data_IF_237801111364
#
_entry.id   IF_237801111364
#
_cell.length_a   1.000
_cell.length_b   1.000
_cell.length_c   1.000
_cell.angle_alpha   90.00
_cell.angle_beta   90.00
_cell.angle_gamma   90.00
#
_symmetry.space_group_name_H-M   'P 1'
#
loop_
_entity.id
_entity.type
_entity.pdbx_description
1 polymer ?
#
# COMPACT_ATOMS: atom_id res chain seq x y z
N UNK A 1 -5.67 0.49 -17.86
CA UNK A 1 -5.70 0.31 -16.73
C UNK A 1 -3.98 0.79 -16.20
N UNK A 2 -3.67 1.33 -15.51
CA UNK A 2 -2.05 1.45 -14.97
C UNK A 2 -1.51 1.40 -13.80
N UNK A 3 -0.22 1.03 -13.79
CA UNK A 3 0.43 0.97 -12.38
C UNK A 3 0.34 2.38 -11.90
N UNK A 4 0.27 2.89 -10.24
CA UNK A 4 0.07 4.27 -9.95
C UNK A 4 1.39 4.27 -8.78
N UNK A 5 2.91 4.48 -9.47
CA UNK A 5 3.77 4.06 -8.35
C UNK A 5 3.21 5.70 -6.89
N UNK A 6 3.88 5.73 -6.05
CA UNK A 6 3.56 6.80 -4.88
C UNK A 6 2.70 7.40 -4.62
N UNK A 7 1.60 6.32 -4.40
CA UNK A 7 0.24 6.55 -4.40
C UNK A 7 -0.35 6.75 -3.01
N UNK A 8 -0.93 7.97 -2.42
CA UNK A 8 -0.75 8.25 -1.28
C UNK A 8 -2.04 7.43 -0.85
N UNK A 9 -2.24 7.10 0.57
CA UNK A 9 -3.58 7.06 1.61
C UNK A 9 -3.00 7.09 3.11
N UNK A 10 -4.92 7.77 3.50
CA UNK A 10 -4.59 7.68 4.54
C UNK A 10 -4.73 6.48 5.17
N UNK A 11 -4.11 6.52 6.84
CA UNK A 11 -4.00 5.44 7.58
C UNK A 11 -4.66 5.93 8.93
N UNK A 12 -4.97 5.04 9.77
CA UNK A 12 -5.59 5.34 10.42
C UNK A 12 -4.50 5.58 11.66
N UNK A 13 -2.99 4.76 12.00
CA UNK A 13 -1.91 4.90 13.22
C UNK A 13 -0.70 4.55 12.41
N UNK A 14 0.55 5.43 13.00
CA UNK A 14 1.21 5.87 12.76
C UNK A 14 2.42 4.38 12.77
N UNK A 15 3.45 4.10 12.12
CA UNK A 15 4.09 3.25 12.50
C UNK A 15 4.30 2.41 11.08
N UNK A 16 4.82 1.04 11.13
CA UNK A 16 5.59 0.15 10.19
C UNK A 16 4.42 -0.48 9.05
N UNK A 17 3.28 -0.71 8.20
CA UNK A 17 3.08 -1.65 7.89
C UNK A 17 3.50 -2.39 6.53
N UNK A 18 2.98 -3.74 6.67
CA UNK A 18 3.38 -4.50 5.26
C UNK A 18 1.93 -4.82 4.21
N UNK A 19 2.58 -5.26 3.81
CA UNK A 19 1.31 -5.52 2.26
C UNK A 19 1.54 -7.44 2.89
N UNK A 20 0.08 -7.60 2.89
CA UNK A 20 -0.21 -8.90 3.34
C UNK A 20 -1.24 -10.03 2.78
N UNK A 21 -2.01 -9.12 1.28
CA UNK A 21 -1.95 -9.72 0.14
C UNK A 21 -2.18 -8.61 -1.02
N UNK A 22 -1.56 -9.24 -2.41
CA UNK A 22 -2.41 -8.51 -3.33
C UNK A 22 -2.52 -9.40 -4.60
N UNK A 23 -3.24 -8.63 -5.18
CA UNK A 23 -4.38 -9.44 -6.32
C UNK A 23 -3.39 -9.53 -7.46
N UNK A 24 -1.97 -8.77 -7.76
CA UNK A 24 -1.72 -8.67 -8.75
C UNK A 24 -0.15 -9.31 -8.43
N UNK A 25 -0.29 -10.04 -7.49
CA UNK A 25 0.73 -10.81 -6.92
C UNK A 25 1.00 -12.19 -8.50
N UNK A 26 2.30 -12.51 -8.54
CA UNK A 26 2.64 -13.63 -9.69
C UNK A 26 2.09 -14.88 -9.28
N UNK A 27 1.68 -14.91 -8.21
CA UNK A 27 1.46 -16.43 -7.66
C UNK A 27 -0.20 -16.55 -7.90
N UNK A 28 -1.18 -15.32 -8.53
CA UNK A 28 -2.21 -15.27 -9.10
C UNK A 28 -2.05 -15.05 -10.53
N UNK A 29 -1.01 -15.38 -11.15
CA UNK A 29 -1.05 -14.93 -12.48
C UNK A 29 -1.26 -13.48 -12.34
N UNK A 30 -0.71 -12.37 -11.78
CA UNK A 30 -1.02 -10.99 -11.92
C UNK A 30 0.17 -10.52 -12.81
N UNK A 31 0.45 -9.11 -12.83
CA UNK A 31 1.50 -8.57 -13.37
C UNK A 31 2.94 -8.35 -12.13
N UNK A 32 2.55 -8.92 -11.13
CA UNK A 32 3.85 -8.63 -10.04
C UNK A 32 4.08 -7.35 -9.95
N UNK A 33 3.11 -6.14 -9.92
CA UNK A 33 3.14 -5.09 -8.89
C UNK A 33 2.61 -4.85 -7.57
N UNK A 34 4.03 -5.42 -6.61
CA UNK A 34 3.59 -5.74 -5.26
C UNK A 34 4.67 -4.66 -4.53
N UNK A 35 4.04 -4.67 -3.12
CA UNK A 35 4.99 -3.53 -2.13
C UNK A 35 5.45 -4.63 -1.13
N UNK A 36 6.86 -5.19 -1.89
CA UNK A 36 7.01 -6.20 -0.85
C UNK A 36 8.30 -5.83 0.75
N UNK A 37 8.56 -4.30 0.76
CA UNK A 37 9.24 -4.12 1.80
C UNK A 37 7.84 -3.61 2.29
N UNK A 38 8.70 -3.09 3.99
CA UNK A 38 7.49 -2.40 4.57
C UNK A 38 7.68 -0.77 4.29
N UNK A 39 6.15 -0.72 4.64
CA UNK A 39 5.84 0.98 4.35
C UNK A 39 5.73 1.40 5.42
N UNK A 40 6.50 2.53 5.77
CA UNK A 40 6.44 3.90 6.81
C UNK A 40 5.64 4.58 6.45
N UNK A 41 4.68 5.02 7.74
CA UNK A 41 3.68 6.09 7.63
C UNK A 41 4.39 7.52 7.83
N UNK A 42 3.76 8.40 7.40
CA UNK A 42 4.53 10.18 7.62
C UNK A 42 3.37 10.69 8.06
N UNK A 43 3.70 11.54 8.97
CA UNK A 43 3.11 13.05 9.53
C UNK A 43 2.47 13.64 8.85
N UNK A 44 1.74 13.27 7.97
CA UNK A 44 0.87 13.85 6.47
C UNK A 44 -0.67 13.64 6.36
N UNK A 45 -1.42 14.92 6.67
CA UNK A 45 -2.97 14.48 6.16
C UNK A 45 -3.14 14.41 4.96
N UNK A 46 -4.19 13.20 5.14
CA UNK A 46 -4.43 12.92 4.01
C UNK A 46 -5.68 12.08 4.05
N UNK A 47 -6.75 11.80 3.22
CA UNK A 47 -8.02 11.08 3.08
C UNK A 47 -8.78 11.21 4.14
N UNK A 48 -8.85 12.61 5.40
CA UNK A 48 -9.04 12.84 6.48
C UNK A 48 -8.37 11.92 7.71
N UNK A 49 -7.02 11.70 7.74
CA UNK A 49 -6.07 10.90 8.70
C UNK A 49 -4.91 11.69 8.56
N UNK A 50 -4.73 11.18 10.17
CA UNK A 50 -3.20 12.52 10.43
C UNK A 50 -2.08 11.96 10.18
N UNK A 51 -2.35 10.39 9.73
CA UNK A 51 -1.05 9.54 9.64
C UNK A 51 -1.28 9.06 7.55
N UNK A 52 -0.54 9.28 6.82
CA UNK A 52 -0.85 8.65 5.60
C UNK A 52 0.88 7.70 5.30
N UNK A 53 0.82 6.90 4.37
CA UNK A 53 1.76 6.54 3.53
C UNK A 53 1.68 6.26 2.03
N UNK A 54 2.96 6.03 1.23
CA UNK A 54 2.90 6.03 -0.41
C UNK A 54 3.05 4.56 -0.76
N UNK A 55 2.27 4.21 -1.47
CA UNK A 55 2.56 2.49 -2.24
C UNK A 55 3.17 2.56 -3.46
N UNK A 56 3.02 1.47 -4.38
CA UNK A 56 2.85 1.29 -5.65
C UNK A 56 1.35 0.43 -5.73
N UNK A 57 0.34 1.30 -6.14
CA UNK A 57 -0.82 0.59 -6.56
C UNK A 57 -1.33 -0.19 -7.59
N UNK A 58 -1.41 -1.19 -7.99
CA UNK A 58 -1.34 -2.30 -8.99
C UNK A 58 -2.41 -2.02 -10.19
N UNK A 59 -2.40 -2.09 -11.54
CA UNK A 59 -3.51 -1.73 -12.36
C UNK A 59 -4.35 -2.70 -12.22
N UNK A 60 -5.81 -2.41 -11.60
CA UNK A 60 -6.71 -3.32 -11.48
C UNK A 60 -6.56 -3.81 -10.77
N UNK A 61 -6.06 -4.09 -9.81
CA UNK A 61 -5.70 -4.69 -8.03
C UNK A 61 -6.34 -4.29 -6.81
N UNK A 62 -5.92 -5.14 -5.88
CA UNK A 62 -6.57 -4.53 -4.91
C UNK A 62 -4.78 -5.53 -3.82
N UNK A 63 -4.56 -3.67 -2.57
CA UNK A 63 -3.69 -4.54 -1.87
C UNK A 63 -4.50 -4.39 -0.53
N UNK A 64 -3.71 -5.39 0.31
CA UNK A 64 -4.25 -5.38 1.55
C UNK A 64 -3.15 -5.61 2.78
N UNK A 65 -3.01 -4.09 3.14
CA UNK A 65 -2.01 -3.60 4.38
C UNK A 65 -2.30 -4.07 6.11
N UNK A 66 -1.57 -4.52 6.45
CA UNK A 66 -1.40 -4.90 8.36
C UNK A 66 -0.31 -3.89 8.52
N UNK A 67 -0.70 -3.39 9.55
CA UNK A 67 0.18 -2.87 10.84
C UNK A 67 1.10 -3.74 11.67
N UNK A 68 2.59 -3.41 11.29
CA UNK A 68 3.76 -3.85 11.88
C UNK A 68 3.57 -3.95 13.48
N UNK A 69 3.19 -5.27 14.32
CA UNK A 69 3.21 -4.73 15.91
C UNK A 69 4.02 -4.49 16.61
#
# INVERSE_FOLDING_TARGET
>A
PVVRPNFRVGIPQSGVWKEIFNSDDLHFWGSGTTNPQELQTEDVFWNYKNQSLTLTLPPLGVTVLKKVG
#
